data_IF_924630157900
#
_entry.id   IF_924630157900
#
_cell.length_a   1.000
_cell.length_b   1.000
_cell.length_c   1.000
_cell.angle_alpha   90.00
_cell.angle_beta   90.00
_cell.angle_gamma   90.00
#
_symmetry.space_group_name_H-M   'P 1'
#
loop_
_entity.id
_entity.type
_entity.pdbx_description
1 polymer ?
#
# COMPACT_ATOMS: atom_id res chain seq x y z
N UNK A 1 42.37 14.29 -23.64
CA UNK A 1 41.78 14.54 -22.49
C UNK A 1 40.38 13.62 -22.43
N UNK A 2 40.86 12.43 -22.34
CA UNK A 2 39.63 11.01 -22.19
C UNK A 2 39.98 10.28 -20.95
N UNK A 3 40.44 10.80 -20.00
CA UNK A 3 40.48 9.82 -18.39
C UNK A 3 39.44 9.35 -17.55
N UNK A 4 37.88 9.39 -18.10
CA UNK A 4 37.17 9.32 -17.05
C UNK A 4 35.85 8.91 -17.80
N UNK A 5 35.89 8.74 -19.17
CA UNK A 5 34.30 8.69 -19.48
C UNK A 5 33.66 7.22 -19.68
N UNK A 6 34.84 5.97 -19.28
CA UNK A 6 33.81 4.94 -19.23
C UNK A 6 33.25 4.17 -17.62
N UNK A 7 33.75 5.30 -16.83
CA UNK A 7 33.08 4.46 -15.34
C UNK A 7 31.66 4.68 -15.30
N UNK A 8 31.16 5.65 -15.56
CA UNK A 8 29.80 6.64 -15.51
C UNK A 8 28.47 5.51 -16.09
N UNK A 9 29.13 5.22 -17.57
CA UNK A 9 28.45 5.01 -18.96
C UNK A 9 28.22 3.26 -18.24
N UNK A 10 29.60 2.52 -17.66
CA UNK A 10 29.66 1.20 -17.59
C UNK A 10 28.34 1.22 -16.57
N UNK A 11 28.58 1.68 -15.45
CA UNK A 11 27.24 1.42 -13.98
C UNK A 11 25.83 1.66 -14.75
N UNK A 12 25.95 2.66 -15.64
CA UNK A 12 24.87 2.80 -16.03
C UNK A 12 23.93 1.59 -17.27
N UNK A 13 25.04 1.06 -17.57
CA UNK A 13 24.55 0.30 -18.82
C UNK A 13 24.30 -0.97 -17.73
N UNK A 14 24.79 -1.28 -16.72
CA UNK A 14 25.29 -2.44 -15.74
C UNK A 14 24.23 -2.16 -15.17
N UNK A 15 23.55 -1.05 -14.66
CA UNK A 15 22.46 -1.36 -14.67
C UNK A 15 20.83 -1.42 -15.10
N UNK A 16 21.28 -0.54 -16.29
CA UNK A 16 19.95 -1.51 -17.34
C UNK A 16 20.05 -2.75 -17.84
N UNK A 17 21.26 -3.67 -17.82
CA UNK A 17 21.41 -5.05 -18.09
C UNK A 17 20.53 -5.91 -17.04
N UNK A 18 20.61 -5.46 -15.52
CA UNK A 18 19.98 -5.66 -14.45
C UNK A 18 18.48 -5.48 -14.46
N UNK A 19 18.11 -4.49 -14.83
CA UNK A 19 16.57 -4.09 -15.16
C UNK A 19 16.26 -5.03 -15.58
N UNK A 20 17.05 -5.60 -17.02
CA UNK A 20 15.99 -5.98 -18.09
C UNK A 20 16.32 -7.60 -17.34
N UNK A 21 17.19 -7.91 -17.10
CA UNK A 21 17.14 -9.43 -16.89
C UNK A 21 16.36 -9.75 -15.86
N UNK A 22 15.89 -8.66 -14.55
CA UNK A 22 15.20 -9.17 -13.33
C UNK A 22 13.53 -8.30 -14.01
N UNK A 23 13.87 -7.21 -14.92
CA UNK A 23 12.26 -6.91 -14.78
C UNK A 23 11.74 -6.01 -13.93
N UNK A 24 10.77 -4.97 -14.46
CA UNK A 24 10.37 -4.02 -13.98
C UNK A 24 9.34 -4.30 -12.63
N UNK A 25 8.78 -6.17 -12.87
CA UNK A 25 8.03 -6.76 -11.54
C UNK A 25 8.28 -7.47 -10.89
N UNK A 26 9.89 -7.83 -11.00
CA UNK A 26 10.67 -8.39 -9.66
C UNK A 26 11.69 -7.28 -9.17
N UNK A 27 12.59 -6.38 -9.68
CA UNK A 27 12.75 -5.65 -8.83
C UNK A 27 12.67 -4.81 -7.93
N UNK A 28 11.17 -4.09 -8.25
CA UNK A 28 10.53 -3.24 -7.69
C UNK A 28 9.57 -3.77 -6.33
N UNK A 29 9.58 -5.47 -6.07
CA UNK A 29 8.98 -5.85 -4.98
C UNK A 29 10.31 -6.08 -4.20
N UNK A 30 11.38 -6.59 -4.48
CA UNK A 30 12.57 -6.89 -3.85
C UNK A 30 13.18 -5.43 -3.02
N UNK A 31 13.08 -4.63 -3.98
CA UNK A 31 13.82 -3.30 -3.38
C UNK A 31 13.09 -2.57 -2.44
N UNK A 32 11.48 -2.88 -2.58
CA UNK A 32 10.33 -2.41 -1.39
C UNK A 32 10.56 -3.56 -0.23
N UNK A 33 11.27 -4.33 0.23
CA UNK A 33 11.36 -5.45 1.26
C UNK A 33 12.68 -4.62 1.97
N UNK A 34 13.68 -4.40 0.87
CA UNK A 34 15.03 -4.34 1.07
C UNK A 34 15.09 -2.93 2.09
N UNK A 35 14.52 -1.70 1.46
CA UNK A 35 13.77 -0.31 1.80
C UNK A 35 13.27 -0.44 3.09
N UNK A 36 12.21 -1.46 3.30
CA UNK A 36 11.42 -1.70 4.77
C UNK A 36 12.87 -2.30 5.83
N UNK A 37 13.08 -3.18 5.33
CA UNK A 37 13.89 -3.70 6.33
C UNK A 37 15.06 -2.57 6.82
N UNK A 38 16.16 -2.10 5.72
CA UNK A 38 17.00 -0.72 6.16
C UNK A 38 16.14 0.25 6.61
N UNK A 39 14.69 0.84 6.44
CA UNK A 39 13.98 1.78 7.22
C UNK A 39 13.67 1.59 8.69
N UNK A 40 13.56 -0.15 8.58
CA UNK A 40 13.29 -0.54 10.33
C UNK A 40 14.71 -0.40 10.78
N UNK A 41 15.63 -0.73 10.11
CA UNK A 41 17.23 -0.72 10.97
C UNK A 41 17.56 0.70 11.07
N UNK A 42 17.53 1.09 10.54
CA UNK A 42 17.72 2.94 10.93
C UNK A 42 16.41 3.91 11.94
N UNK A 43 15.66 3.40 12.00
CA UNK A 43 14.21 3.84 12.45
C UNK A 43 14.34 3.21 14.22
N UNK A 44 14.83 1.96 14.33
CA UNK A 44 15.45 1.17 15.74
C UNK A 44 16.50 1.96 15.89
N UNK A 45 17.49 2.04 15.24
CA UNK A 45 18.85 2.56 15.67
C UNK A 45 18.78 4.40 15.86
N UNK A 46 17.41 4.80 15.36
CA UNK A 46 17.12 6.12 16.15
C UNK A 46 15.65 6.47 16.96
N UNK A 47 15.48 5.05 17.04
CA UNK A 47 14.10 5.18 18.76
C UNK A 47 15.18 4.82 19.88
N UNK A 48 16.59 4.54 20.21
CA UNK A 48 17.30 4.85 21.33
C UNK A 48 17.36 5.97 21.50
N UNK A 49 17.52 7.14 20.25
CA UNK A 49 17.54 8.49 20.33
C UNK A 49 15.79 9.32 20.63
N UNK A 50 15.29 9.42 19.91
CA UNK A 50 14.18 10.04 19.95
C UNK A 50 12.53 9.29 19.07
N UNK A 51 11.27 9.24 19.60
CA UNK A 51 10.32 8.89 19.63
C UNK A 51 9.24 9.55 18.46
N UNK A 52 8.46 8.65 17.86
CA UNK A 52 8.66 8.94 16.40
C UNK A 52 7.55 9.32 15.25
N UNK A 53 7.26 9.93 13.99
CA UNK A 53 6.52 9.55 12.86
C UNK A 53 6.48 8.51 12.42
N UNK A 54 5.54 7.55 12.49
CA UNK A 54 4.95 6.12 12.18
C UNK A 54 4.43 6.26 11.00
N UNK A 55 4.93 6.49 9.94
CA UNK A 55 4.15 6.40 8.31
C UNK A 55 5.63 5.74 7.56
N UNK A 56 5.31 4.26 6.93
CA UNK A 56 5.32 3.98 5.80
C UNK A 56 4.67 2.92 5.53
N UNK A 57 3.89 2.25 5.33
CA UNK A 57 3.12 1.19 4.83
C UNK A 57 1.74 0.86 4.29
N UNK A 58 1.46 1.99 4.04
CA UNK A 58 -0.12 2.28 3.42
C UNK A 58 0.03 1.83 2.24
N UNK A 59 0.11 0.69 1.84
CA UNK A 59 -0.36 -0.53 0.31
C UNK A 59 -1.80 -0.42 0.49
N UNK A 60 -2.53 0.11 0.32
CA UNK A 60 -4.27 0.34 -0.03
C UNK A 60 -4.70 -0.74 -0.76
N UNK A 61 -4.69 -1.92 -0.94
CA UNK A 61 -5.14 -2.91 -1.43
C UNK A 61 -6.50 -2.40 -2.71
N UNK A 62 -6.29 -2.30 -3.76
CA UNK A 62 -7.25 -1.88 -4.62
C UNK A 62 -8.37 -2.93 -4.63
N UNK A 63 -9.42 -2.30 -3.17
CA UNK A 63 -10.92 -2.61 -3.50
C UNK A 63 -11.41 -1.55 -4.50
N UNK A 64 -11.65 -1.81 -5.61
CA UNK A 64 -12.65 -0.89 -6.81
C UNK A 64 -13.60 -1.87 -6.05
N UNK A 65 -14.66 -1.45 -5.14
CA UNK A 65 -16.06 -1.66 -5.80
C UNK A 65 -16.54 -2.40 -6.48
N UNK A 66 -16.53 -3.52 -6.84
CA UNK A 66 -17.55 -4.08 -8.14
C UNK A 66 -19.34 -3.91 -8.04
N UNK A 67 -19.64 -3.92 -9.18
CA UNK A 67 -21.07 -3.95 -9.35
C UNK A 67 -21.74 -2.16 -8.66
N UNK A 68 -21.48 -1.25 -8.76
CA UNK A 68 -22.06 0.14 -8.63
C UNK A 68 -23.25 0.07 -9.84
N UNK A 69 -24.15 -1.01 -9.30
CA UNK A 69 -25.13 -1.38 -10.52
C UNK A 69 -26.56 -2.34 -9.73
N UNK A 70 -27.20 -2.08 -8.75
CA UNK A 70 -28.72 -1.86 -8.53
C UNK A 70 -29.73 -1.00 -7.42
N UNK A 71 -30.46 -0.36 -7.69
CA UNK A 71 -31.35 0.72 -7.34
C UNK A 71 -32.37 -0.17 -6.56
N UNK A 72 -32.27 -1.20 -5.56
CA UNK A 72 -32.95 -1.70 -4.50
C UNK A 72 -33.65 -0.94 -3.29
N UNK A 73 -34.51 -0.27 -2.98
CA UNK A 73 -34.62 0.71 -1.90
C UNK A 73 -35.14 -0.29 -1.03
N UNK A 74 -34.66 -0.83 -0.07
CA UNK A 74 -35.77 -1.63 1.45
C UNK A 74 -36.85 -0.86 1.58
N UNK A 75 -37.98 -1.06 0.75
CA UNK A 75 -39.73 -0.71 1.11
C UNK A 75 -39.52 -1.99 2.23
N UNK A 76 -40.81 -1.61 3.10
CA UNK A 76 -40.94 -2.41 4.03
C UNK A 76 -40.26 -2.57 5.69
N UNK A 77 -40.36 -1.67 6.75
CA UNK A 77 -40.49 -1.60 7.88
C UNK A 77 -41.05 -0.39 8.45
N UNK A 78 -41.98 0.28 7.92
CA UNK A 78 -42.66 1.30 8.34
C UNK A 78 -44.27 1.77 8.75
N UNK A 79 -44.56 0.32 8.83
CA UNK A 79 -46.09 0.24 8.73
C UNK A 79 -46.35 -1.08 8.86
N UNK A 80 -47.53 -1.65 10.14
CA UNK A 80 -47.73 -3.04 10.55
C UNK A 80 -47.15 -3.99 11.25
N UNK A 81 -47.31 -4.19 11.94
CA UNK A 81 -48.83 -4.57 12.86
C UNK A 81 -48.25 -4.85 14.70
N UNK A 82 -48.46 -4.87 15.48
CA UNK A 82 -49.95 -4.06 15.70
C UNK A 82 -50.01 -3.26 17.27
N UNK A 83 -50.76 -2.49 18.00
CA UNK A 83 -50.90 -1.83 19.11
C UNK A 83 -51.48 -2.55 20.25
N UNK A 84 -50.75 -3.57 20.62
CA UNK A 84 -51.51 -4.89 21.96
C UNK A 84 -50.91 -4.51 22.60
N UNK A 85 -49.49 -4.35 22.93
CA UNK A 85 -48.75 -3.76 24.24
C UNK A 85 -49.30 -2.97 25.00
N UNK A 86 -50.85 -2.38 24.91
CA UNK A 86 -51.43 -1.41 25.92
C UNK A 86 -52.55 -1.65 26.80
N UNK A 87 -52.11 -3.42 27.73
CA UNK A 87 -53.48 -3.83 27.60
C UNK A 87 -53.11 -3.60 28.91
N UNK A 88 -53.30 -2.76 30.20
CA UNK A 88 -53.63 -2.48 31.89
C UNK A 88 -55.03 -3.58 31.57
N UNK A 89 -55.33 -3.87 33.14
CA UNK A 89 -55.06 -3.32 34.34
C UNK A 89 -53.78 -3.52 35.03
#
# INVERSE_FOLDING_TARGET
MFSGGFSIFHWLVVGVIILLLFGKGRFSDMMGDVAKGLKSFKKGMTEDDDVPPSTAAKTEPPRRIADSSTLEVPVDRTRDIDPADRREP
#
